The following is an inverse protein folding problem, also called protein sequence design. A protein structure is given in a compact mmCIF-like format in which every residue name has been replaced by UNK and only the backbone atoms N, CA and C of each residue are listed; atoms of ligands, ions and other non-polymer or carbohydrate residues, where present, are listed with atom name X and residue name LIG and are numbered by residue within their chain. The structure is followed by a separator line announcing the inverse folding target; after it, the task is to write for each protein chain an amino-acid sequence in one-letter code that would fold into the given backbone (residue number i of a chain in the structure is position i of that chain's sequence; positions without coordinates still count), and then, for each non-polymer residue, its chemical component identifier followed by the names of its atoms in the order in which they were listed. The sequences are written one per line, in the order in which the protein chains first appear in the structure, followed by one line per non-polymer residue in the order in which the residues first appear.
data_IF_406293559424
#
_entry.id   IF_406293559424
#
_cell.length_a   1.000
_cell.length_b   1.000
_cell.length_c   1.000
_cell.angle_alpha   90.00
_cell.angle_beta   90.00
_cell.angle_gamma   90.00
#
_symmetry.space_group_name_H-M   'P 1'
#
loop_
_entity.id
_entity.type
_entity.pdbx_description
1 polymer ?
#
# COMPACT_ATOMS: atom_id res chain seq x y z
N UNK A 1 7.47 17.70 -42.24
CA UNK A 1 6.66 17.26 -40.36
C UNK A 1 7.13 15.74 -40.34
N UNK A 2 8.05 15.69 -39.28
CA UNK A 2 8.32 13.70 -39.25
C UNK A 2 6.82 14.06 -38.55
N UNK A 3 5.94 12.41 -38.60
CA UNK A 3 4.81 11.89 -38.03
C UNK A 3 5.91 11.35 -36.93
N UNK A 4 5.65 11.50 -35.54
CA UNK A 4 6.27 10.70 -34.74
C UNK A 4 4.99 9.10 -34.65
N UNK A 5 5.75 8.48 -35.02
CA UNK A 5 4.63 7.12 -35.15
C UNK A 5 4.38 6.93 -33.44
N UNK A 6 3.39 7.22 -33.06
CA UNK A 6 3.13 6.50 -31.39
C UNK A 6 3.08 4.66 -31.57
N UNK A 7 4.66 4.54 -31.05
CA UNK A 7 4.14 2.95 -30.61
C UNK A 7 3.36 2.34 -29.63
N UNK A 8 2.14 1.71 -30.09
CA UNK A 8 1.34 0.95 -28.97
C UNK A 8 2.08 0.04 -28.46
N UNK A 9 1.75 -0.74 -27.19
CA UNK A 9 1.98 -1.42 -27.04
C UNK A 9 1.49 -2.97 -27.34
N UNK A 10 0.64 -2.74 -27.83
CA UNK A 10 -0.17 -3.81 -28.94
C UNK A 10 1.22 -3.86 -30.36
N UNK A 11 2.19 -2.93 -30.95
CA UNK A 11 2.92 -3.37 -32.00
C UNK A 11 4.10 -4.22 -31.47
N UNK A 12 4.41 -4.77 -30.28
CA UNK A 12 5.81 -5.21 -29.47
C UNK A 12 5.33 -6.19 -28.71
N UNK A 13 5.40 -7.47 -28.70
CA UNK A 13 5.34 -8.76 -27.43
C UNK A 13 6.05 -8.50 -26.76
N UNK A 14 7.19 -8.02 -26.89
CA UNK A 14 8.39 -8.30 -25.98
C UNK A 14 7.93 -6.41 -25.01
N UNK A 15 7.52 -5.48 -25.38
CA UNK A 15 6.92 -4.34 -24.76
C UNK A 15 5.75 -4.91 -23.77
N UNK A 16 4.74 -5.87 -24.24
CA UNK A 16 3.79 -6.66 -23.37
C UNK A 16 4.00 -7.21 -22.63
N UNK A 17 4.90 -8.08 -22.92
CA UNK A 17 5.35 -8.77 -21.95
C UNK A 17 6.21 -8.29 -20.80
N UNK A 18 7.14 -7.16 -21.44
CA UNK A 18 7.77 -6.44 -19.87
C UNK A 18 6.82 -5.64 -19.16
N UNK A 19 5.31 -5.21 -19.36
CA UNK A 19 4.20 -4.81 -19.15
C UNK A 19 4.02 -5.45 -17.69
N UNK A 20 3.74 -6.74 -18.36
CA UNK A 20 2.66 -7.64 -17.86
C UNK A 20 3.82 -8.12 -16.38
N UNK A 21 5.24 -8.39 -16.78
CA UNK A 21 6.07 -8.62 -15.51
C UNK A 21 6.01 -7.12 -14.84
N UNK A 22 6.32 -5.91 -15.40
CA UNK A 22 6.34 -5.41 -14.15
C UNK A 22 5.00 -5.06 -13.43
N UNK A 23 4.15 -4.99 -14.45
CA UNK A 23 2.47 -4.98 -13.20
C UNK A 23 2.22 -6.29 -12.44
N UNK A 24 2.96 -7.18 -13.14
CA UNK A 24 2.66 -8.41 -11.96
C UNK A 24 3.39 -8.28 -10.56
N UNK A 25 4.35 -7.78 -10.85
CA UNK A 25 5.32 -7.87 -10.29
C UNK A 25 5.38 -6.92 -9.07
N UNK A 26 4.78 -5.49 -9.40
CA UNK A 26 4.19 -4.84 -8.42
C UNK A 26 2.89 -4.79 -7.18
N UNK A 27 2.27 -5.90 -7.86
CA UNK A 27 1.21 -6.43 -7.30
C UNK A 27 1.77 -7.59 -6.09
N UNK A 28 2.41 -8.61 -6.66
CA UNK A 28 2.76 -9.27 -6.29
C UNK A 28 4.09 -9.19 -4.72
N UNK A 29 4.60 -7.76 -5.31
CA UNK A 29 4.83 -7.23 -3.53
C UNK A 29 4.10 -6.20 -3.14
N UNK A 30 2.99 -5.51 -3.02
CA UNK A 30 2.13 -5.21 -2.92
C UNK A 30 1.25 -6.09 -1.68
N UNK A 31 0.90 -7.18 -2.16
CA UNK A 31 0.21 -8.32 -1.55
C UNK A 31 1.27 -8.80 -0.84
N UNK A 32 2.68 -9.69 -1.01
CA UNK A 32 3.90 -9.72 -0.11
C UNK A 32 4.01 -8.89 1.34
N UNK A 33 4.04 -7.73 0.86
CA UNK A 33 4.36 -6.64 2.03
C UNK A 33 2.89 -6.84 3.18
N UNK A 34 2.16 -6.07 2.76
CA UNK A 34 0.89 -6.76 3.35
C UNK A 34 0.77 -7.77 4.34
N UNK A 35 1.22 -9.05 3.90
CA UNK A 35 0.92 -10.55 4.16
C UNK A 35 2.14 -10.83 5.05
N UNK A 36 3.15 -10.48 4.67
CA UNK A 36 4.26 -10.54 5.96
C UNK A 36 3.66 -10.26 6.65
N UNK A 37 3.05 -9.27 7.27
CA UNK A 37 2.65 -8.78 8.64
C UNK A 37 2.34 -10.33 9.57
N UNK A 38 1.32 -11.14 8.92
CA UNK A 38 1.10 -12.48 9.71
C UNK A 38 2.15 -12.91 10.49
N UNK A 39 2.65 -14.20 10.03
CA UNK A 39 4.24 -14.77 10.07
C UNK A 39 5.08 -13.47 11.76
N UNK A 40 5.28 -12.41 11.16
CA UNK A 40 5.77 -11.20 12.33
C UNK A 40 4.69 -11.26 13.56
N UNK A 41 3.95 -11.31 13.88
CA UNK A 41 2.97 -11.22 14.83
C UNK A 41 4.27 -11.86 15.97
N UNK A 42 4.32 -13.11 15.99
CA UNK A 42 5.04 -13.59 17.12
C UNK A 42 6.59 -12.60 17.57
N UNK A 43 6.94 -11.84 16.61
CA UNK A 43 8.22 -11.17 16.77
C UNK A 43 7.90 -9.36 17.01
N UNK A 44 6.60 -9.27 16.89
CA UNK A 44 5.70 -8.00 17.13
C UNK A 44 6.05 -7.81 18.98
N UNK A 45 5.70 -8.81 19.15
CA UNK A 45 4.84 -8.84 20.41
C UNK A 45 6.17 -9.04 21.74
N UNK A 46 7.03 -9.88 20.91
CA UNK A 46 8.29 -10.33 21.22
C UNK A 46 8.93 -9.24 21.78
N UNK A 47 9.51 -8.80 20.86
CA UNK A 47 10.45 -7.16 20.83
C UNK A 47 9.95 -5.99 21.10
N UNK A 48 9.08 -5.74 20.38
CA UNK A 48 7.98 -4.58 20.90
C UNK A 48 7.03 -4.13 21.80
N UNK A 49 6.76 -5.48 22.35
CA UNK A 49 5.97 -5.79 23.37
C UNK A 49 4.94 -5.52 23.15
N UNK A 50 4.02 -5.52 22.04
CA UNK A 50 2.85 -5.43 22.03
C UNK A 50 1.77 -6.45 22.43
N UNK A 51 1.15 -6.23 22.83
CA UNK A 51 0.04 -7.36 22.80
C UNK A 51 -1.13 -8.03 21.62
N UNK A 52 -2.00 -8.92 22.31
CA UNK A 52 -2.38 -9.29 20.36
C UNK A 52 -4.00 -7.95 20.30
N UNK A 53 -4.32 -7.43 21.13
CA UNK A 53 -4.85 -6.47 20.39
C UNK A 53 -4.87 -5.40 19.68
N UNK A 54 -3.49 -5.13 20.76
CA UNK A 54 -2.57 -3.82 19.45
C UNK A 54 -2.12 -4.47 18.07
N UNK A 55 -1.73 -5.99 17.72
CA UNK A 55 -1.56 -6.65 16.60
C UNK A 55 -3.29 -6.47 15.72
N UNK A 56 -4.33 -6.86 16.60
CA UNK A 56 -4.72 -7.12 15.85
C UNK A 56 -5.68 -5.79 15.30
N UNK A 57 -5.31 -4.55 16.13
CA UNK A 57 -5.79 -3.08 15.74
C UNK A 57 -4.87 -2.88 15.20
N UNK A 58 -3.69 -2.75 14.70
CA UNK A 58 -2.82 -2.67 13.77
C UNK A 58 -2.99 -3.34 12.58
N UNK A 59 -3.25 -4.53 12.57
CA UNK A 59 -3.62 -5.32 11.11
C UNK A 59 -5.05 -4.92 10.67
N UNK A 60 -6.05 -4.31 11.14
CA UNK A 60 -7.75 -4.35 10.82
C UNK A 60 -7.33 -2.69 10.07
N UNK A 61 -6.07 -2.05 10.50
CA UNK A 61 -5.91 -0.32 9.82
C UNK A 61 -5.89 -0.73 8.10
N UNK A 62 -5.20 -1.81 7.71
CA UNK A 62 -5.29 -1.64 6.07
C UNK A 62 -6.50 -1.45 5.31
N UNK A 63 -7.56 -1.96 5.66
CA UNK A 63 -9.04 -1.29 5.40
C UNK A 63 -9.60 0.00 5.36
N UNK A 64 -9.06 0.25 6.87
CA UNK A 64 -10.00 1.21 7.34
C UNK A 64 -9.92 2.30 6.38
N UNK A 65 -9.85 3.10 5.31
CA UNK A 65 -9.88 4.06 4.54
C UNK A 65 -10.36 3.60 2.92
N UNK A 66 -10.28 2.25 2.86
CA UNK A 66 -10.93 1.84 1.91
C UNK A 66 -12.61 1.32 2.38
N UNK A 67 -12.84 1.08 3.24
CA UNK A 67 -14.06 0.66 3.83
C UNK A 67 -14.56 1.63 4.15
N UNK A 68 -14.27 2.94 5.16
CA UNK A 68 -14.93 3.82 6.14
C UNK A 68 -14.78 5.51 4.62
N UNK A 69 -13.89 5.73 4.09
CA UNK A 69 -14.14 6.85 3.41
C UNK A 69 -14.01 6.01 1.98
N UNK A 70 -14.30 5.47 1.66
CA UNK A 70 -14.61 5.09 0.54
C UNK A 70 -13.12 5.03 -0.94
N UNK A 71 -12.30 4.82 -0.42
CA UNK A 71 -10.73 5.49 -1.42
C UNK A 71 -10.77 4.57 -2.53
N UNK A 72 -11.31 3.12 -2.73
CA UNK A 72 -11.79 2.31 -3.60
C UNK A 72 -12.78 3.01 -4.74
N UNK A 73 -13.67 3.44 -4.20
CA UNK A 73 -14.66 4.44 -4.67
C UNK A 73 -13.55 5.90 -5.96
N UNK A 74 -12.99 6.35 -5.01
CA UNK A 74 -12.47 6.98 -5.50
C UNK A 74 -11.29 6.94 -6.34
N UNK A 75 -10.52 6.40 -5.94
CA UNK A 75 -9.17 5.50 -7.12
C UNK A 75 -10.06 5.07 -8.34
N UNK A 76 -10.99 4.56 -8.04
CA UNK A 76 -11.81 4.19 -9.64
C UNK A 76 -12.04 5.51 -10.63
N UNK A 77 -12.91 6.74 -9.53
CA UNK A 77 -13.01 8.07 -10.01
C UNK A 77 -12.08 8.30 -10.65
N UNK A 78 -10.58 8.53 -10.19
CA UNK A 78 -9.35 8.47 -10.48
C UNK A 78 -8.90 8.63 -11.69
N UNK A 79 -8.92 7.00 -11.61
CA UNK A 79 -8.49 5.85 -12.80
C UNK A 79 -9.47 6.52 -14.24
N UNK A 80 -10.76 6.58 -14.26
CA UNK A 80 -11.28 7.09 -15.32
C UNK A 80 -10.81 8.27 -15.94
N UNK A 81 -10.69 9.30 -14.73
CA UNK A 81 -10.39 10.68 -15.64
C UNK A 81 -9.25 10.91 -16.09
N UNK A 82 -8.24 10.22 -15.13
CA UNK A 82 -6.60 10.58 -15.08
C UNK A 82 -5.57 9.44 -15.99
N UNK A 83 -7.05 8.20 -16.21
CA UNK A 83 -6.29 6.74 -16.59
C UNK A 83 -5.14 6.30 -16.17
N UNK A 84 -4.63 5.21 -16.57
CA UNK A 84 -3.78 3.85 -15.75
C UNK A 84 -2.30 4.37 -15.20
N UNK A 85 -1.79 5.32 -15.96
CA UNK A 85 -0.23 5.46 -15.63
C UNK A 85 -0.35 6.67 -14.57
N UNK A 86 -1.39 7.36 -14.40
CA UNK A 86 -1.13 8.40 -13.81
C UNK A 86 -1.60 7.70 -12.43
N UNK A 87 -2.62 6.61 -12.21
CA UNK A 87 -3.64 6.19 -10.93
C UNK A 87 -2.11 5.63 -10.45
N UNK A 88 -1.59 4.36 -11.47
CA UNK A 88 -1.08 3.30 -10.82
C UNK A 88 0.57 4.00 -10.59
N UNK A 89 0.84 5.35 -10.64
CA UNK A 89 2.10 6.01 -10.08
C UNK A 89 1.71 6.59 -8.56
N UNK A 90 0.47 6.61 -8.85
CA UNK A 90 -0.10 7.50 -7.80
C UNK A 90 -0.20 6.86 -6.61
N UNK A 91 -0.74 5.37 -7.06
CA UNK A 91 -1.09 4.13 -6.21
C UNK A 91 0.56 3.43 -5.66
N UNK A 92 1.54 3.41 -6.40
CA UNK A 92 3.08 3.03 -5.82
C UNK A 92 3.29 3.91 -4.74
N UNK A 93 3.38 5.36 -4.87
CA UNK A 93 3.72 6.59 -4.31
C UNK A 93 2.78 6.39 -2.77
N UNK A 94 2.13 5.99 -2.80
CA UNK A 94 1.23 5.79 -1.97
C UNK A 94 1.27 4.54 -0.51
N UNK A 95 1.58 3.87 -1.44
CA UNK A 95 2.17 2.49 -1.10
C UNK A 95 3.66 2.68 0.00
N UNK A 96 4.79 3.48 -0.79
CA UNK A 96 5.85 3.56 -0.05
C UNK A 96 5.67 4.55 1.10
N UNK A 97 5.03 5.44 0.79
CA UNK A 97 4.52 6.63 1.69
C UNK A 97 4.22 5.46 3.06
N UNK A 98 3.24 5.14 2.88
CA UNK A 98 2.52 3.91 3.83
C UNK A 98 3.70 2.82 4.58
N UNK A 99 4.46 2.65 3.85
CA UNK A 99 5.35 1.82 4.03
C UNK A 99 6.44 2.61 5.09
N UNK A 100 7.04 3.66 4.81
CA UNK A 100 7.76 4.47 5.13
C UNK A 100 7.23 4.63 6.40
N UNK A 101 5.97 5.25 6.91
CA UNK A 101 5.17 5.90 8.12
C UNK A 101 5.42 4.23 9.14
N UNK A 102 5.11 3.08 8.44
CA UNK A 102 4.94 1.87 9.45
C UNK A 102 5.67 1.92 9.99
N UNK A 103 7.97 1.17 8.32
CA UNK A 103 8.43 1.24 8.96
C UNK A 103 9.49 2.04 10.46
N UNK A 104 8.85 3.56 10.02
CA UNK A 104 9.22 4.87 11.10
C UNK A 104 8.85 4.17 12.38
N UNK A 105 7.70 4.18 12.28
CA UNK A 105 6.94 3.71 13.47
C UNK A 105 7.71 2.32 14.20
N UNK A 106 8.26 1.69 13.50
CA UNK A 106 8.31 0.46 14.37
C UNK A 106 9.88 0.37 15.13
N UNK A 107 10.71 1.34 14.62
CA UNK A 107 11.58 0.92 14.32
C UNK A 107 12.62 2.21 15.03
N UNK A 108 11.75 3.52 15.62
CA UNK A 108 12.16 4.49 16.24
C UNK A 108 11.91 4.59 17.38
N UNK A 109 12.81 4.87 18.49
CA UNK A 109 12.40 4.79 20.19
C UNK A 109 11.63 5.95 20.61
N UNK A 110 11.50 7.23 19.88
CA UNK A 110 10.87 8.09 20.00
C UNK A 110 9.60 7.80 20.78
N UNK A 111 8.78 6.88 20.07
CA UNK A 111 7.21 6.87 20.23
C UNK A 111 7.29 6.00 21.58
N UNK A 112 8.40 5.11 22.25
CA UNK A 112 8.86 4.56 23.50
C UNK A 112 7.81 5.01 24.70
N UNK A 113 7.06 3.72 25.06
CA UNK A 113 6.29 4.80 26.16
C UNK A 113 4.91 5.80 25.85
N UNK A 114 4.83 6.66 24.91
CA UNK A 114 3.91 7.34 24.43
C UNK A 114 2.13 6.41 24.41
N UNK A 115 1.21 6.82 24.76
CA UNK A 115 -0.43 6.42 25.09
C UNK A 115 -0.64 8.07 24.31
N UNK A 116 -1.70 6.97 22.78
CA UNK A 116 -2.26 7.89 21.97
C UNK A 116 -3.89 7.48 21.90
N UNK A 117 -4.91 7.90 22.59
CA UNK A 117 -6.00 7.24 22.23
C UNK A 117 -5.95 6.05 23.26
N UNK A 118 -5.39 5.79 24.28
CA UNK A 118 -5.56 4.23 25.08
C UNK A 118 -4.71 3.50 24.27
N UNK A 119 -3.88 3.66 23.15
CA UNK A 119 -3.30 2.77 22.23
C UNK A 119 -1.69 3.22 21.72
N UNK A 120 -0.60 2.26 22.44
CA UNK A 120 0.71 2.77 21.73
C UNK A 120 0.67 3.47 20.83
N UNK A 121 1.50 4.92 21.09
CA UNK A 121 1.81 5.75 20.31
C UNK A 121 2.26 5.24 18.55
N UNK A 122 3.16 4.34 18.94
CA UNK A 122 3.92 3.07 17.81
C UNK A 122 2.86 2.85 17.24
N UNK A 123 1.71 1.91 17.93
CA UNK A 123 1.10 0.73 17.22
C UNK A 123 0.11 1.98 16.37
N UNK A 124 -0.26 2.56 17.25
CA UNK A 124 -1.33 3.69 16.59
C UNK A 124 -0.41 4.36 15.12
N UNK A 125 0.79 5.07 14.96
CA UNK A 125 1.27 5.05 13.74
C UNK A 125 1.25 4.46 12.10
N UNK A 126 1.74 3.23 13.22
CA UNK A 126 1.85 2.13 12.21
C UNK A 126 0.62 2.19 11.47
N UNK A 127 -0.51 1.67 12.49
CA UNK A 127 -1.77 1.40 11.92
C UNK A 127 -2.06 2.25 10.65
N UNK A 128 -2.00 3.60 11.36
CA UNK A 128 -2.13 4.65 9.92
C UNK A 128 -1.23 4.55 8.72
N UNK A 129 -0.03 3.99 8.95
CA UNK A 129 0.93 3.51 8.00
C UNK A 129 0.62 2.54 6.75
N UNK A 130 -0.04 1.33 7.70
CA UNK A 130 -0.63 0.15 7.15
C UNK A 130 -2.19 0.28 6.49
N UNK A 131 -2.90 1.63 7.19
CA UNK A 131 -4.29 2.23 6.48
C UNK A 131 -4.11 2.70 5.26
N UNK A 132 -2.95 3.50 5.18
CA UNK A 132 -2.17 4.37 3.61
C UNK A 132 -1.68 3.39 2.88
N UNK A 133 -0.69 2.39 3.36
CA UNK A 133 -0.48 1.75 2.63
C UNK A 133 -1.48 0.86 1.77
N UNK A 134 -2.03 0.45 2.50
CA UNK A 134 -3.77 -0.61 2.03
C UNK A 134 -4.22 0.45 1.18
N UNK A 135 -5.04 1.77 1.07
CA UNK A 135 -5.32 2.43 -0.11
C UNK A 135 -4.56 2.23 -1.31
N UNK A 136 -3.03 1.86 -1.23
CA UNK A 136 -2.21 2.39 -2.62
C UNK A 136 -2.36 0.94 -2.97
N UNK A 137 -2.22 -0.10 -2.34
CA UNK A 137 -2.68 -1.74 -2.84
C UNK A 137 -3.60 -1.61 -3.62
N UNK A 138 -4.76 -1.36 -2.92
CA UNK A 138 -5.95 -1.65 -3.80
C UNK A 138 -6.45 -0.84 -4.71
N UNK A 139 -6.02 0.40 -4.83
CA UNK A 139 -6.05 1.01 -6.10
C UNK A 139 -4.63 0.73 -7.17
N UNK A 140 -4.06 0.43 -6.78
CA UNK A 140 -3.36 -0.60 -7.51
C UNK A 140 -3.78 -1.73 -8.60
N UNK A 141 -4.37 -2.72 -7.23
CA UNK A 141 -5.47 -3.43 -7.83
C UNK A 141 -6.14 -3.57 -9.10
N UNK A 142 -7.40 -2.04 -8.71
CA UNK A 142 -8.15 -1.83 -9.78
C UNK A 142 -7.63 -0.76 -11.05
N UNK A 143 -6.15 -0.63 -11.04
CA UNK A 143 -5.75 0.19 -12.19
C UNK A 143 -4.99 -1.32 -12.86
N UNK A 144 -5.07 -2.11 -12.42
CA UNK A 144 -4.16 -3.40 -13.15
C UNK A 144 -5.60 -4.40 -13.35
N UNK A 145 -6.85 -4.24 -13.24
CA UNK A 145 -7.68 -4.69 -13.78
C UNK A 145 -8.52 -3.90 -15.01
N UNK A 146 -8.20 -2.67 -14.84
CA UNK A 146 -8.58 -2.07 -16.59
C UNK A 146 -7.58 -2.46 -18.00
#
# INVERSE_FOLDING_TARGET
MSEKVIKLLSDSKAARWGALFVVSFTMFAGYYLADVMAPLKGLLENQLLWNSAEYGFFTSAYGWFNVFLFFLIIGGIILDKMGIRFTGLGSATVMVIGTAIKYWAITTNSLDGEIILGVKAQVMIAALGYAIYGVGVEIAGITVAK
#
